data_IF_559624098038
#
_entry.id   IF_559624098038
#
_cell.length_a   1.000
_cell.length_b   1.000
_cell.length_c   1.000
_cell.angle_alpha   90.00
_cell.angle_beta   90.00
_cell.angle_gamma   90.00
#
_symmetry.space_group_name_H-M   'P 1'
#
loop_
_entity.id
_entity.type
_entity.pdbx_description
1 polymer ?
#
# COMPACT_ATOMS: atom_id res chain seq x y z
N UNK A 1 -10.94 3.26 22.21
CA UNK A 1 -9.90 4.20 22.30
C UNK A 1 -10.39 5.16 21.80
N UNK A 2 -10.66 6.54 22.28
CA UNK A 2 -10.63 8.23 22.02
C UNK A 2 -9.34 8.14 20.82
N UNK A 3 -9.35 8.38 19.86
CA UNK A 3 -8.24 8.76 19.13
C UNK A 3 -8.38 10.44 18.76
N UNK A 4 -7.04 10.92 18.56
CA UNK A 4 -7.22 12.54 18.41
C UNK A 4 -7.43 12.44 17.06
N UNK A 5 -8.54 13.27 16.32
CA UNK A 5 -8.76 13.22 15.01
C UNK A 5 -7.51 13.68 13.99
N UNK A 6 -6.10 14.45 14.72
CA UNK A 6 -5.25 14.95 14.34
C UNK A 6 -3.82 14.11 14.57
N UNK A 7 -4.42 12.76 15.21
CA UNK A 7 -3.48 11.65 15.11
C UNK A 7 -2.87 11.30 13.56
N UNK A 8 -1.12 11.37 13.22
CA UNK A 8 -0.69 11.20 11.94
C UNK A 8 -0.13 9.74 11.91
N UNK A 9 -0.70 8.53 11.52
CA UNK A 9 -0.59 7.09 11.84
C UNK A 9 -0.22 6.72 10.20
N UNK A 10 0.44 6.13 10.11
CA UNK A 10 1.10 5.35 8.76
C UNK A 10 1.24 3.88 9.16
N UNK A 11 0.54 2.71 7.98
CA UNK A 11 1.07 1.44 8.73
C UNK A 11 1.09 1.02 7.39
N UNK A 12 2.33 -0.04 7.25
CA UNK A 12 2.49 -0.51 5.69
C UNK A 12 3.35 -2.07 5.79
N UNK A 13 3.86 -2.64 4.43
CA UNK A 13 3.65 -3.49 4.66
C UNK A 13 3.95 -4.50 3.52
N UNK A 14 4.20 -5.98 3.20
CA UNK A 14 3.64 -7.00 2.77
C UNK A 14 2.44 -7.63 3.73
N UNK A 15 1.35 -7.22 3.14
CA UNK A 15 -0.10 -7.77 3.69
C UNK A 15 -0.30 -9.45 3.47
N UNK A 16 0.34 -9.62 2.26
CA UNK A 16 -0.15 -10.64 1.62
C UNK A 16 -1.83 -11.17 1.06
N UNK A 17 -2.21 -9.88 0.76
CA UNK A 17 -4.02 -10.00 0.89
C UNK A 17 -3.51 -9.02 -0.61
N UNK A 18 -4.55 -8.71 -1.48
CA UNK A 18 -5.14 -7.66 -2.08
C UNK A 18 -5.82 -6.50 -1.94
N UNK A 19 -5.38 -5.42 -2.32
CA UNK A 19 -6.45 -4.23 -1.92
C UNK A 19 -7.97 -4.66 -2.29
N UNK A 20 -8.91 -4.28 -1.23
CA UNK A 20 -10.15 -4.41 -1.62
C UNK A 20 -10.58 -4.28 -3.29
N UNK A 21 -11.76 -4.95 -3.62
CA UNK A 21 -12.06 -6.38 -3.01
C UNK A 21 -11.01 -7.19 -3.03
N UNK A 22 -10.95 -7.58 -1.65
CA UNK A 22 -9.78 -8.11 -1.53
C UNK A 22 -9.92 -9.86 -0.75
N UNK A 23 -11.29 -10.53 -1.16
CA UNK A 23 -11.92 -11.51 -0.95
C UNK A 23 -11.13 -12.58 -1.90
N UNK A 24 -10.11 -13.52 -1.27
CA UNK A 24 -9.52 -14.66 -1.99
C UNK A 24 -10.82 -15.79 -2.05
N UNK A 25 -12.00 -15.54 -2.02
CA UNK A 25 -13.02 -16.90 -1.85
C UNK A 25 -14.09 -16.54 -2.90
N UNK A 26 -14.73 -17.06 -3.40
CA UNK A 26 -15.56 -17.05 -4.74
C UNK A 26 -17.08 -16.58 -3.62
N UNK A 27 -18.23 -16.02 -4.36
CA UNK A 27 -19.26 -15.78 -4.04
C UNK A 27 -19.97 -17.38 -3.81
N UNK A 28 -20.41 -17.53 -2.32
CA UNK A 28 -21.20 -18.73 -2.07
C UNK A 28 -19.96 -19.91 -0.95
N UNK A 29 -18.63 -19.66 -1.15
CA UNK A 29 -17.97 -19.98 -0.21
C UNK A 29 -18.37 -19.80 1.24
N UNK A 30 -18.37 -20.93 2.08
CA UNK A 30 -18.60 -20.45 3.59
C UNK A 30 -17.99 -19.15 4.32
N UNK A 31 -16.74 -19.00 3.91
CA UNK A 31 -15.58 -17.65 4.46
C UNK A 31 -15.81 -16.55 3.21
N UNK A 32 -16.65 -16.63 2.50
CA UNK A 32 -17.00 -15.28 1.80
C UNK A 32 -18.29 -14.54 2.59
N UNK A 33 -18.25 -13.38 2.40
CA UNK A 33 -17.03 -12.46 2.53
C UNK A 33 -16.13 -12.57 3.64
N UNK A 34 -14.37 -12.71 3.70
CA UNK A 34 -13.88 -12.34 4.09
C UNK A 34 -13.42 -11.43 4.64
N UNK A 35 -13.20 -10.42 3.72
CA UNK A 35 -13.18 -8.47 4.04
C UNK A 35 -11.83 -8.74 4.63
N UNK A 36 -10.38 -8.92 4.55
CA UNK A 36 -9.78 -9.35 4.87
C UNK A 36 -8.67 -8.06 5.48
N UNK A 37 -9.13 -7.38 5.09
CA UNK A 37 -8.32 -5.95 5.35
C UNK A 37 -9.62 -5.23 6.10
N UNK A 38 -10.72 -5.38 6.32
CA UNK A 38 -11.56 -4.44 6.94
C UNK A 38 -11.35 -3.96 7.95
N UNK A 39 -11.06 -4.35 8.99
CA UNK A 39 -10.08 -4.01 10.53
C UNK A 39 -9.43 -2.51 9.77
N UNK A 40 -8.83 -2.77 8.70
CA UNK A 40 -7.84 -1.20 8.51
C UNK A 40 -8.76 -0.21 8.17
N UNK A 41 -9.96 -0.61 7.09
CA UNK A 41 -10.98 0.29 6.52
C UNK A 41 -11.52 0.80 7.41
N UNK A 42 -12.33 0.25 8.07
CA UNK A 42 -13.66 0.13 8.87
C UNK A 42 -13.44 0.12 10.11
N UNK A 43 -13.05 -0.25 11.15
CA UNK A 43 -12.53 -0.01 12.32
C UNK A 43 -11.71 0.77 12.66
N UNK A 44 -10.26 0.74 11.51
CA UNK A 44 -9.47 1.99 12.10
C UNK A 44 -9.36 3.12 11.19
N UNK A 45 -10.45 3.20 10.31
CA UNK A 45 -10.74 4.48 9.45
C UNK A 45 -9.56 4.91 8.50
N UNK A 46 -8.49 3.89 8.38
CA UNK A 46 -7.28 3.79 7.58
C UNK A 46 -7.55 4.24 5.76
N UNK A 47 -6.93 4.95 5.55
CA UNK A 47 -6.70 4.99 3.85
C UNK A 47 -6.14 4.50 3.39
N UNK A 48 -6.23 3.58 2.19
CA UNK A 48 -4.76 2.69 1.31
C UNK A 48 -4.63 3.26 0.31
N UNK A 49 -3.09 3.69 0.30
CA UNK A 49 -2.70 4.26 -0.76
C UNK A 49 -2.57 3.61 -1.81
N UNK A 50 -3.08 2.46 -2.36
CA UNK A 50 -3.12 1.72 -3.36
C UNK A 50 -4.10 2.15 -4.38
N UNK A 51 -5.42 2.80 -3.56
CA UNK A 51 -6.23 4.12 -4.24
C UNK A 51 -5.74 5.45 -5.03
N UNK A 52 -5.05 5.85 -4.54
CA UNK A 52 -4.31 6.73 -5.26
C UNK A 52 -3.05 6.28 -6.23
N UNK A 53 -2.39 5.47 -5.81
CA UNK A 53 -1.69 4.85 -6.83
C UNK A 53 -2.45 4.59 -8.51
N UNK A 54 -3.69 3.85 -8.14
CA UNK A 54 -4.63 3.45 -9.11
C UNK A 54 -5.24 4.72 -10.02
N UNK A 55 -5.30 5.65 -8.79
CA UNK A 55 -5.97 6.96 -9.76
C UNK A 55 -5.07 7.53 -10.62
N UNK A 56 -3.70 7.66 -9.76
CA UNK A 56 -2.62 8.66 -10.79
C UNK A 56 -1.54 7.70 -11.77
N UNK A 57 -1.30 6.65 -11.31
CA UNK A 57 0.22 5.90 -12.09
C UNK A 57 -0.78 4.20 -11.94
N UNK A 58 -1.40 3.64 -12.91
CA UNK A 58 -2.25 2.29 -13.00
C UNK A 58 -1.33 1.65 -13.24
N UNK A 59 -0.38 2.12 -14.58
CA UNK A 59 0.42 1.19 -14.80
C UNK A 59 1.71 0.68 -14.42
N UNK A 60 1.87 1.64 -13.07
CA UNK A 60 2.88 1.59 -12.11
C UNK A 60 2.42 0.91 -10.76
N UNK A 61 1.14 0.58 -10.07
CA UNK A 61 0.35 0.34 -9.64
C UNK A 61 0.74 -0.98 -9.43
N UNK A 62 1.56 -1.78 -8.57
CA UNK A 62 2.00 -2.78 -8.30
C UNK A 62 3.77 -3.17 -7.83
N UNK A 63 3.58 -4.09 -6.82
CA UNK A 63 4.66 -3.99 -5.84
C UNK A 63 5.15 -5.58 -5.94
N UNK A 64 4.88 -6.24 -6.66
CA UNK A 64 5.58 -7.37 -6.93
C UNK A 64 5.23 -8.06 -8.37
N UNK A 65 5.89 -8.97 -8.90
CA UNK A 65 5.68 -9.95 -10.09
C UNK A 65 5.98 -11.50 -9.66
N UNK A 66 4.98 -12.46 -9.65
CA UNK A 66 5.58 -13.37 -9.58
C UNK A 66 5.02 -13.99 -11.36
N UNK A 67 5.33 -14.53 -11.64
CA UNK A 67 5.32 -15.60 -12.97
C UNK A 67 5.01 -14.31 -13.45
N UNK A 68 5.38 -13.66 -14.12
CA UNK A 68 4.82 -12.41 -15.51
C UNK A 68 3.60 -11.56 -15.00
N UNK A 69 2.96 -12.10 -13.78
CA UNK A 69 2.01 -11.09 -13.19
C UNK A 69 2.35 -10.38 -12.24
N UNK A 70 1.59 -8.92 -12.21
CA UNK A 70 1.81 -8.16 -11.10
C UNK A 70 0.72 -8.00 -10.35
N UNK A 71 1.28 -8.01 -8.93
CA UNK A 71 0.53 -8.21 -7.62
C UNK A 71 0.62 -6.77 -6.84
N UNK A 72 -0.30 -6.81 -5.92
CA UNK A 72 -0.22 -5.25 -5.26
C UNK A 72 -0.53 -5.67 -3.41
N UNK A 73 0.59 -6.34 -3.17
CA UNK A 73 0.63 -7.20 -1.52
C UNK A 73 0.96 -6.13 -1.19
N UNK A 74 2.21 -5.16 -1.16
CA UNK A 74 2.44 -3.92 -0.10
C UNK A 74 2.11 -3.11 -0.21
N UNK A 75 1.29 -2.88 0.85
CA UNK A 75 0.30 -1.57 1.28
C UNK A 75 0.62 -0.63 2.01
N UNK A 76 -0.04 0.58 2.02
CA UNK A 76 0.33 1.62 3.09
C UNK A 76 -1.31 2.31 3.44
N UNK A 77 -1.23 2.02 4.92
CA UNK A 77 -2.76 2.74 4.94
C UNK A 77 -2.57 4.27 5.81
N UNK A 78 -2.74 4.99 5.58
CA UNK A 78 -2.85 6.66 6.55
C UNK A 78 -4.19 6.94 7.15
N UNK A 79 -3.56 7.36 8.07
CA UNK A 79 -4.64 8.18 9.33
C UNK A 79 -5.34 9.17 8.09
N UNK A 80 -6.63 9.65 8.23
CA UNK A 80 -7.20 10.53 7.82
C UNK A 80 -6.94 12.31 7.64
N UNK A 81 -6.01 12.57 8.85
CA UNK A 81 -5.27 13.72 9.01
C UNK A 81 -3.76 13.69 8.18
N UNK A 82 -2.54 12.30 8.25
CA UNK A 82 -2.09 12.15 7.18
C UNK A 82 -2.43 11.89 5.82
N UNK A 83 -3.37 11.64 5.55
CA UNK A 83 -3.97 12.07 3.98
C UNK A 83 -3.80 13.16 3.55
N UNK A 84 -4.13 14.07 4.62
CA UNK A 84 -4.59 15.97 3.53
C UNK A 84 -3.02 15.91 3.44
N UNK A 85 -2.00 15.64 4.30
CA UNK A 85 -1.10 16.22 4.37
C UNK A 85 -0.29 15.27 3.18
N UNK A 86 -0.45 14.54 2.77
CA UNK A 86 0.24 13.90 1.10
C UNK A 86 0.44 14.23 0.12
N UNK A 87 1.54 14.27 -0.48
CA UNK A 87 1.51 15.14 -1.52
C UNK A 87 1.78 13.95 -2.40
N UNK A 88 2.65 12.93 -2.80
CA UNK A 88 3.24 11.71 -3.32
C UNK A 88 2.73 10.48 -2.48
N UNK A 89 2.24 9.35 -3.71
CA UNK A 89 2.26 7.89 -3.89
C UNK A 89 3.21 7.45 -4.55
N UNK A 90 4.48 6.54 -4.49
CA UNK A 90 4.76 5.53 -5.89
C UNK A 90 4.89 4.58 -5.48
N UNK A 91 5.22 3.50 -6.26
CA UNK A 91 5.94 2.09 -6.22
C UNK A 91 7.43 2.68 -6.88
N UNK A 92 8.48 2.79 -5.99
CA UNK A 92 9.79 2.77 -6.94
C UNK A 92 10.27 1.40 -7.13
N UNK A 93 10.10 0.96 -8.65
CA UNK A 93 10.20 -0.12 -9.54
C UNK A 93 11.67 -0.34 -9.40
N UNK A 94 12.42 -0.55 -8.51
CA UNK A 94 13.81 -0.92 -8.44
C UNK A 94 14.63 -2.35 -8.65
N UNK A 95 13.10 -2.96 -8.41
CA UNK A 95 13.45 -4.44 -7.74
C UNK A 95 12.19 -5.18 -8.72
N UNK A 96 11.02 -5.24 -9.01
CA UNK A 96 10.36 -6.20 -9.78
C UNK A 96 10.07 -6.12 -11.22
N UNK A 97 10.61 -4.89 -11.54
CA UNK A 97 11.11 -4.84 -13.02
C UNK A 97 12.34 -5.02 -13.28
N UNK A 98 13.53 -5.24 -12.93
CA UNK A 98 14.77 -5.51 -12.93
C UNK A 98 15.15 -6.55 -13.67
N UNK A 99 15.84 -6.29 -14.87
CA UNK A 99 16.28 -7.14 -15.89
C UNK A 99 16.04 -8.32 -16.12
N UNK A 100 15.19 -9.45 -16.00
CA UNK A 100 15.58 -10.51 -15.91
C UNK A 100 16.25 -11.68 -17.21
N UNK A 101 16.67 -10.42 -18.25
CA UNK A 101 17.11 -10.51 -19.69
C UNK A 101 18.51 -10.35 -19.46
N UNK A 102 19.26 -10.59 -18.20
CA UNK A 102 20.91 -9.97 -18.55
C UNK A 102 21.19 -11.73 -18.29
N UNK A 103 22.20 -12.43 -19.33
CA UNK A 103 22.98 -13.79 -19.40
C UNK A 103 24.13 -12.97 -17.94
N UNK A 104 23.80 -14.50 -17.59
CA UNK A 104 24.84 -14.78 -15.99
C UNK A 104 24.54 -13.92 -15.07
N UNK A 105 24.00 -14.83 -13.99
CA UNK A 105 23.40 -14.68 -12.50
C UNK A 105 22.06 -13.95 -12.81
N UNK A 106 21.38 -14.83 -11.54
CA UNK A 106 19.79 -14.44 -12.00
C UNK A 106 19.08 -13.53 -11.27
N UNK A 107 17.66 -13.37 -11.31
CA UNK A 107 17.43 -11.80 -10.80
C UNK A 107 18.13 -11.05 -9.84
N UNK A 108 19.04 -9.72 -10.47
CA UNK A 108 19.69 -9.13 -9.31
C UNK A 108 18.75 -7.98 -8.29
N UNK A 109 17.53 -7.68 -8.46
CA UNK A 109 17.45 -7.18 -7.69
C UNK A 109 17.33 -7.76 -6.43
N UNK A 110 17.88 -6.72 -5.01
CA UNK A 110 17.84 -7.59 -3.98
C UNK A 110 16.17 -7.67 -3.57
N UNK A 111 15.47 -7.68 -3.83
CA UNK A 111 13.97 -8.55 -3.72
C UNK A 111 13.41 -8.39 -5.07
N UNK A 112 12.16 -9.65 -4.85
CA UNK A 112 10.80 -9.48 -6.32
C UNK A 112 10.03 -8.50 -5.50
N UNK A 113 10.21 -8.01 -4.59
CA UNK A 113 9.60 -6.83 -4.10
C UNK A 113 9.90 -5.54 -4.62
N UNK A 114 8.81 -4.14 -5.10
CA UNK A 114 8.88 -2.69 -5.30
C UNK A 114 8.65 -2.30 -3.80
N UNK A 115 9.52 -1.32 -3.52
CA UNK A 115 9.21 -0.05 -2.56
C UNK A 115 7.98 0.29 -2.91
N UNK A 116 6.69 0.70 -1.79
CA UNK A 116 5.72 1.97 -2.18
C UNK A 116 6.56 2.68 -1.19
N UNK A 117 6.77 4.22 -1.40
CA UNK A 117 6.98 5.67 -1.31
C UNK A 117 5.76 6.65 -1.04
N UNK A 118 5.80 7.22 0.12
CA UNK A 118 4.53 7.99 -0.15
C UNK A 118 5.72 9.23 0.75
N UNK A 119 5.32 10.72 0.21
CA UNK A 119 6.08 11.65 0.70
C UNK A 119 4.88 12.92 1.28
N UNK A 120 5.12 13.47 2.73
CA UNK A 120 4.00 14.08 3.31
C UNK A 120 4.73 15.97 3.02
N UNK A 121 4.01 16.66 3.20
CA UNK A 121 4.18 17.85 3.50
C UNK A 121 3.88 18.65 4.99
N UNK A 122 4.82 18.22 6.08
CA UNK A 122 5.13 18.87 7.09
C UNK A 122 5.06 20.26 7.48
N UNK A 123 4.09 20.44 8.09
CA UNK A 123 4.02 22.73 8.81
C UNK A 123 4.84 22.45 10.30
N UNK A 124 5.54 22.93 10.90
CA UNK A 124 6.27 22.79 11.88
C UNK A 124 5.64 23.74 12.59
N UNK A 125 4.33 24.04 13.29
CA UNK A 125 3.30 25.08 13.87
C UNK A 125 2.52 24.66 14.68
N UNK A 126 1.67 23.36 14.36
CA UNK A 126 0.70 23.20 14.82
C UNK A 126 0.27 22.32 16.36
N UNK A 127 1.54 22.10 17.01
CA UNK A 127 1.62 21.29 18.15
C UNK A 127 0.36 22.11 19.06
N UNK A 128 -0.11 21.18 20.06
CA UNK A 128 -1.14 21.88 21.08
C UNK A 128 0.08 22.61 22.33
N UNK A 129 0.03 23.86 22.07
CA UNK A 129 0.68 24.64 23.57
C UNK A 129 -0.07 24.04 24.82
N UNK A 130 0.24 23.51 25.53
CA UNK A 130 0.49 22.67 26.80
C UNK A 130 -0.49 24.35 27.85
#
# INVERSE_FOLDING_TARGET
MDRDPRDRAIFGGDLNVYPRPDDPFSPGDPRFPSDQLGALYDEAGLTNLFDVLVEEVPAAAYTYVFQGQAQTLDQQFVSPWLERELREARVAHVNADWPKDFPGDGPRGASDHDPLVATYGFSPGGGPTR
#
